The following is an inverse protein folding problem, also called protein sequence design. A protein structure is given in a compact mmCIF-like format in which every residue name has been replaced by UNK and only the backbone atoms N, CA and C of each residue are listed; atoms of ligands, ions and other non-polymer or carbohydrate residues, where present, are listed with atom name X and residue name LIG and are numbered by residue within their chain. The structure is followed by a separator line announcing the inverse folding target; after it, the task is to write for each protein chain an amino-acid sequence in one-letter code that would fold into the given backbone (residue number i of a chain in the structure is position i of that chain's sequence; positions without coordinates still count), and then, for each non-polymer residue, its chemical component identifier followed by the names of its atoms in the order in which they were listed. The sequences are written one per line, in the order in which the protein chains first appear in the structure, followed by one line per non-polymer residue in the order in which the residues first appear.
data_IF_625115027845
#
_entry.id   IF_625115027845
#
_cell.length_a   1.000
_cell.length_b   1.000
_cell.length_c   1.000
_cell.angle_alpha   90.00
_cell.angle_beta   90.00
_cell.angle_gamma   90.00
#
_symmetry.space_group_name_H-M   'P 1'
#
loop_
_entity.id
_entity.type
_entity.pdbx_description
1 polymer ?
#
# COMPACT_ATOMS: atom_id res chain seq x y z
N UNK A 1 31.73 -20.24 -33.61
CA UNK A 1 30.56 -19.23 -33.96
C UNK A 1 29.50 -19.22 -32.85
N UNK A 2 29.67 -20.36 -31.65
CA UNK A 2 28.78 -20.27 -30.84
C UNK A 2 28.88 -18.98 -29.97
N UNK A 3 30.25 -18.60 -29.44
CA UNK A 3 30.05 -17.92 -28.12
C UNK A 3 29.59 -16.50 -28.26
N UNK A 4 29.17 -16.04 -29.85
CA UNK A 4 28.61 -14.94 -29.93
C UNK A 4 27.50 -14.89 -29.95
N UNK A 5 26.31 -15.70 -30.11
CA UNK A 5 24.65 -15.69 -30.03
C UNK A 5 24.58 -16.05 -28.61
N UNK A 6 25.17 -17.09 -27.84
CA UNK A 6 24.90 -17.06 -25.95
C UNK A 6 25.18 -15.72 -25.41
N UNK A 7 26.17 -14.54 -25.38
CA UNK A 7 26.26 -13.37 -25.26
C UNK A 7 24.84 -12.50 -25.48
N UNK A 8 24.64 -12.54 -26.98
CA UNK A 8 23.77 -12.34 -27.24
C UNK A 8 22.16 -12.54 -26.70
N UNK A 9 22.24 -13.85 -26.54
CA UNK A 9 21.09 -13.95 -25.87
C UNK A 9 21.04 -13.82 -23.93
N UNK A 10 21.87 -14.11 -23.47
CA UNK A 10 22.12 -13.22 -22.54
C UNK A 10 22.03 -11.52 -21.64
N UNK A 11 22.67 -10.91 -23.03
CA UNK A 11 22.21 -9.73 -23.11
C UNK A 11 20.29 -9.43 -23.48
N UNK A 12 19.91 -10.01 -24.14
CA UNK A 12 18.52 -10.31 -23.71
C UNK A 12 17.59 -10.69 -23.06
N UNK A 13 17.92 -12.01 -22.23
CA UNK A 13 17.71 -12.43 -20.97
C UNK A 13 17.81 -11.31 -19.82
N UNK A 14 19.05 -10.58 -19.53
CA UNK A 14 19.19 -9.50 -18.65
C UNK A 14 18.41 -8.24 -18.61
N UNK A 15 18.14 -7.93 -20.13
CA UNK A 15 17.50 -6.87 -20.14
C UNK A 15 15.76 -7.27 -20.31
N UNK A 16 15.15 -7.91 -19.86
CA UNK A 16 13.88 -8.69 -20.13
C UNK A 16 13.81 -8.39 -18.53
N UNK A 17 14.59 -9.01 -17.74
CA UNK A 17 14.64 -8.58 -15.88
C UNK A 17 14.75 -7.25 -15.56
N UNK A 18 15.04 -6.20 -16.92
CA UNK A 18 15.16 -5.08 -16.06
C UNK A 18 13.63 -4.51 -16.44
N UNK A 19 12.87 -5.37 -17.03
CA UNK A 19 11.26 -4.05 -17.58
C UNK A 19 10.83 -4.50 -16.51
N UNK A 20 10.41 -3.11 -15.67
CA UNK A 20 8.96 -3.64 -15.04
C UNK A 20 9.05 -4.38 -13.68
N UNK A 21 9.99 -3.25 -13.14
CA UNK A 21 9.76 -3.45 -11.69
C UNK A 21 8.49 -2.41 -10.77
N UNK A 22 8.08 -2.71 -10.41
CA UNK A 22 6.80 -2.05 -9.54
C UNK A 22 7.66 -0.96 -9.22
N UNK A 23 6.89 0.57 -9.13
CA UNK A 23 7.21 1.71 -7.91
C UNK A 23 6.70 1.23 -6.40
N UNK A 24 5.78 0.69 -6.38
CA UNK A 24 5.05 0.74 -5.28
C UNK A 24 5.85 -0.98 -4.09
N UNK A 25 6.98 -0.90 -4.08
CA UNK A 25 7.65 -1.90 -3.51
C UNK A 25 7.05 -3.30 -3.81
N UNK A 26 7.89 -4.53 -3.42
CA UNK A 26 7.89 -6.06 -3.40
C UNK A 26 6.98 -6.51 -3.04
N UNK A 27 6.29 -5.83 -2.14
CA UNK A 27 5.08 -6.48 -0.99
C UNK A 27 3.77 -6.16 -1.44
N UNK A 28 3.51 -5.09 -2.62
CA UNK A 28 1.90 -4.80 -2.95
C UNK A 28 1.30 -5.96 -3.57
N UNK A 29 0.60 -6.86 -3.56
CA UNK A 29 -0.29 -7.60 -4.38
C UNK A 29 -1.52 -7.45 -4.23
N UNK A 30 -1.81 -6.61 -5.32
CA UNK A 30 -3.34 -6.08 -6.20
C UNK A 30 -3.01 -5.82 -7.50
N UNK A 31 -4.32 -5.74 -8.78
CA UNK A 31 -4.36 -5.65 -9.73
C UNK A 31 -3.92 -3.71 -10.26
N UNK A 32 -2.96 -3.61 -10.77
CA UNK A 32 -2.57 -2.48 -11.52
C UNK A 32 -3.63 -1.63 -12.01
N UNK A 33 -4.60 -2.69 -12.35
CA UNK A 33 -5.62 -1.44 -12.67
C UNK A 33 -7.04 -1.31 -11.84
N UNK A 34 -6.63 -1.30 -10.67
CA UNK A 34 -7.38 -0.86 -9.27
C UNK A 34 -7.06 0.55 -8.84
N UNK A 35 -5.45 0.95 -9.76
CA UNK A 35 -5.00 2.29 -9.71
C UNK A 35 -4.67 3.17 -10.75
N UNK A 36 -4.58 2.49 -11.76
CA UNK A 36 -4.05 2.67 -13.16
C UNK A 36 -4.95 2.16 -14.32
N UNK A 37 -5.17 3.34 -15.18
CA UNK A 37 -5.90 3.25 -16.51
C UNK A 37 -5.18 2.67 -17.35
N UNK A 38 -5.34 1.60 -18.51
CA UNK A 38 -4.64 1.48 -19.87
C UNK A 38 -4.30 1.95 -20.48
N UNK A 39 -5.08 3.18 -20.81
CA UNK A 39 -4.76 4.70 -21.84
C UNK A 39 -3.35 5.69 -21.15
N UNK A 40 -3.72 5.75 -19.83
CA UNK A 40 -2.24 6.19 -19.33
C UNK A 40 -2.09 5.27 -17.59
N UNK A 41 -0.75 5.31 -17.84
CA UNK A 41 -0.44 4.90 -16.08
C UNK A 41 0.03 6.01 -15.57
N UNK A 42 -0.59 7.06 -16.00
CA UNK A 42 -0.09 8.72 -14.60
C UNK A 42 -1.11 7.96 -13.83
N UNK A 43 -0.96 7.70 -12.77
CA UNK A 43 -2.11 7.94 -11.47
C UNK A 43 -2.73 9.12 -11.47
N UNK A 44 -4.32 8.97 -11.15
CA UNK A 44 -5.20 10.09 -11.42
C UNK A 44 -6.18 9.18 -9.70
N UNK A 45 -5.74 10.20 -8.82
CA UNK A 45 -7.01 10.09 -7.67
C UNK A 45 -8.04 9.52 -7.99
N UNK A 46 -8.73 10.64 -8.49
CA UNK A 46 -10.05 10.90 -8.72
C UNK A 46 -10.96 9.86 -9.22
N UNK A 47 -10.51 8.90 -10.22
CA UNK A 47 -10.38 7.91 -11.33
C UNK A 47 -9.99 6.71 -11.15
N UNK A 48 -9.48 6.65 -9.27
CA UNK A 48 -8.76 5.43 -9.39
C UNK A 48 -10.18 3.96 -8.66
N UNK A 49 -9.86 3.33 -9.03
CA UNK A 49 -10.91 1.97 -8.51
C UNK A 49 -10.75 1.42 -7.23
N UNK A 50 -9.73 1.72 -6.59
CA UNK A 50 -8.84 1.20 -4.86
C UNK A 50 -9.85 1.48 -4.02
N UNK A 51 -10.37 0.91 -2.86
CA UNK A 51 -11.13 0.66 -2.46
C UNK A 51 -10.77 -0.11 -0.58
N UNK A 52 -10.38 1.30 0.19
CA UNK A 52 -9.90 0.53 1.42
C UNK A 52 -10.59 -0.98 2.02
N UNK A 53 -12.11 -0.26 1.77
CA UNK A 53 -12.96 -1.15 2.47
C UNK A 53 -12.25 -3.08 2.06
N UNK A 54 -11.55 -3.10 1.28
CA UNK A 54 -10.85 -4.34 0.90
C UNK A 54 -9.62 -4.78 1.21
N UNK A 55 -9.06 -3.96 2.47
CA UNK A 55 -8.27 -4.25 2.98
C UNK A 55 -8.26 -4.12 4.79
N UNK A 56 -7.53 -4.75 5.76
CA UNK A 56 -7.78 -4.76 6.98
C UNK A 56 -8.21 -3.24 7.76
N UNK A 57 -7.77 -2.04 6.73
CA UNK A 57 -8.24 -0.38 7.51
C UNK A 57 -8.96 -0.02 5.97
N UNK A 58 -10.49 -0.01 6.76
CA UNK A 58 -11.32 0.72 6.25
C UNK A 58 -11.23 1.79 6.76
N UNK A 59 -11.47 2.91 5.88
CA UNK A 59 -11.21 4.22 5.96
C UNK A 59 -12.49 4.62 6.21
N UNK A 60 -13.08 5.88 7.82
CA UNK A 60 -14.30 6.23 7.67
C UNK A 60 -14.64 7.86 8.17
N UNK A 61 -15.53 8.41 7.62
CA UNK A 61 -15.79 10.11 8.02
C UNK A 61 -15.18 10.49 7.24
N UNK A 62 -14.12 11.63 7.85
CA UNK A 62 -13.45 12.45 7.16
C UNK A 62 -12.28 11.96 6.57
N UNK A 63 -11.54 10.80 7.01
CA UNK A 63 -10.49 9.78 6.49
C UNK A 63 -10.76 9.35 4.66
N UNK A 64 -12.01 9.20 4.63
CA UNK A 64 -12.37 8.76 2.97
C UNK A 64 -12.14 10.30 2.13
N UNK A 65 -11.87 11.04 2.50
CA UNK A 65 -11.92 12.51 1.57
C UNK A 65 -10.36 12.56 1.06
N UNK A 66 -9.42 11.91 1.97
CA UNK A 66 -7.67 11.65 2.17
C UNK A 66 -7.22 11.75 0.75
N UNK A 67 -6.30 12.22 0.54
CA UNK A 67 -5.22 11.63 -0.68
C UNK A 67 -4.96 10.71 -0.26
N UNK A 68 -4.43 9.41 -1.43
CA UNK A 68 -3.18 8.15 -0.64
C UNK A 68 -1.83 9.11 0.19
N UNK A 69 -1.44 9.50 -0.45
CA UNK A 69 -0.08 10.45 0.33
C UNK A 69 -0.53 11.06 1.72
N UNK A 70 -1.65 11.44 1.80
CA UNK A 70 -2.17 12.01 3.40
C UNK A 70 -1.41 11.04 4.54
N UNK A 71 -1.61 9.53 4.16
CA UNK A 71 -1.04 8.63 5.06
C UNK A 71 0.14 7.82 4.61
N UNK A 72 -0.16 7.67 3.41
CA UNK A 72 1.17 7.02 2.50
C UNK A 72 2.46 8.03 1.94
N UNK A 73 2.90 8.48 2.97
CA UNK A 73 4.52 9.29 2.34
C UNK A 73 5.14 8.85 1.62
N UNK A 74 4.82 7.65 1.25
CA UNK A 74 6.17 7.10 -0.36
C UNK A 74 5.17 6.10 -0.87
N UNK A 75 5.62 5.46 -2.17
CA UNK A 75 4.42 4.66 -3.11
C UNK A 75 4.41 3.39 -2.35
N UNK A 76 5.39 2.69 -1.15
CA UNK A 76 5.13 1.88 -0.56
C UNK A 76 3.99 1.66 0.45
N UNK A 77 3.21 1.00 0.29
CA UNK A 77 1.60 1.14 0.66
C UNK A 77 1.61 0.07 1.67
N UNK A 78 2.95 -0.76 1.88
CA UNK A 78 2.30 -1.63 3.24
C UNK A 78 3.28 -0.94 4.68
N UNK A 79 3.70 0.14 4.57
CA UNK A 79 4.46 0.83 5.42
C UNK A 79 3.70 1.75 6.54
N UNK A 80 3.02 1.34 6.56
CA UNK A 80 1.49 2.44 7.27
C UNK A 80 1.44 1.88 8.23
N UNK A 81 1.11 2.14 9.56
CA UNK A 81 0.13 0.72 10.38
C UNK A 81 -0.93 1.62 10.85
N UNK A 82 -2.24 0.66 11.11
CA UNK A 82 -3.40 1.09 11.21
C UNK A 82 -3.74 1.41 12.38
N UNK A 83 -2.67 1.61 13.99
CA UNK A 83 -3.30 2.49 14.94
C UNK A 83 -3.21 3.85 14.58
N UNK A 84 -4.30 4.58 15.55
CA UNK A 84 -4.56 6.20 15.04
C UNK A 84 -3.15 6.72 15.45
N UNK A 85 -1.95 6.14 16.02
CA UNK A 85 -0.91 7.33 16.60
C UNK A 85 -0.05 7.03 15.39
N UNK A 86 -0.21 6.02 14.27
CA UNK A 86 0.90 5.82 13.36
C UNK A 86 0.61 7.14 12.57
N UNK A 87 -0.32 7.90 12.20
CA UNK A 87 -0.41 9.38 11.58
C UNK A 87 -0.64 10.77 12.74
N UNK A 88 -1.40 10.24 14.18
CA UNK A 88 -1.12 11.55 15.02
C UNK A 88 -0.58 11.34 15.87
N UNK A 89 -0.26 12.24 16.64
CA UNK A 89 0.48 12.31 17.84
C UNK A 89 -1.19 11.63 19.13
N UNK A 90 -0.09 11.14 19.48
CA UNK A 90 -0.79 10.32 21.07
C UNK A 90 -1.01 11.27 22.17
N UNK A 91 -1.72 11.35 22.17
CA UNK A 91 -2.19 12.50 23.35
C UNK A 91 -2.77 11.66 24.79
N UNK A 92 -3.36 10.88 24.64
CA UNK A 92 -3.71 9.71 25.41
C UNK A 92 -2.90 8.87 26.04
N UNK A 93 -1.40 8.66 25.43
CA UNK A 93 -0.82 7.75 26.29
C UNK A 93 -1.00 5.88 26.05
N UNK A 94 -1.33 6.16 24.75
CA UNK A 94 -1.69 4.16 24.70
C UNK A 94 -3.28 3.96 25.48
N UNK A 95 -3.75 4.33 26.07
CA UNK A 95 -5.08 3.98 27.34
C UNK A 95 -6.00 4.21 26.53
N UNK A 96 -6.10 4.55 25.07
CA UNK A 96 -7.46 4.90 24.03
C UNK A 96 -6.63 4.67 22.82
N UNK A 97 -7.75 4.56 21.38
CA UNK A 97 -7.00 4.37 20.22
C UNK A 97 -6.29 3.28 20.18
N UNK A 98 -6.00 2.04 20.48
CA UNK A 98 -5.49 0.78 20.04
C UNK A 98 -6.91 0.28 19.35
N UNK A 99 -6.96 -0.43 18.10
CA UNK A 99 -8.18 -0.44 17.19
C UNK A 99 -7.90 -1.83 17.16
N UNK A 100 -7.65 -2.75 18.74
CA UNK A 100 -8.15 -4.18 18.50
C UNK A 100 -9.11 -4.69 18.47
N UNK A 101 -9.56 -5.49 17.08
CA UNK A 101 -10.95 -6.20 16.92
C UNK A 101 -11.73 -6.86 18.60
N UNK A 102 -11.02 -7.21 19.60
CA UNK A 102 -11.50 -7.59 20.67
C UNK A 102 -11.03 -6.74 22.07
N UNK A 103 -10.54 -6.03 22.18
CA UNK A 103 -10.12 -5.19 24.02
C UNK A 103 -11.62 -4.47 24.28
N UNK A 104 -12.75 -4.48 24.25
CA UNK A 104 -14.01 -3.72 24.65
C UNK A 104 -14.24 -4.84 25.97
N UNK A 105 -14.49 -5.72 25.75
CA UNK A 105 -14.44 -6.68 27.05
C UNK A 105 -13.38 -6.67 27.67
N UNK A 106 -12.29 -6.33 28.42
CA UNK A 106 -11.27 -6.62 29.34
C UNK A 106 -11.50 -4.96 29.58
N UNK A 107 -11.21 -3.62 29.43
CA UNK A 107 -11.36 -2.62 29.80
C UNK A 107 -12.48 -2.21 30.62
N UNK A 108 -13.89 -2.80 30.75
CA UNK A 108 -14.89 -2.10 30.67
C UNK A 108 -15.03 -3.28 31.94
N UNK A 109 -14.72 -4.20 32.08
CA UNK A 109 -15.60 -5.79 33.04
C UNK A 109 -14.70 -5.24 34.59
N UNK A 110 -13.08 -5.66 34.58
CA UNK A 110 -12.86 -5.40 35.79
C UNK A 110 -13.04 -6.95 36.38
N UNK A 111 -12.66 -7.61 35.29
CA UNK A 111 -11.99 -8.94 35.77
C UNK A 111 -10.79 -9.43 35.27
#
# INVERSE_FOLDING_TARGET
MQSLSNIIALFFLSSYLLLGQSPHGDNLRIDCAKCHSPESWNFDQKNNNFNHDSTDFSLHGQHKQLDCKSCHSSLKFDAVGSDCKSCHTDIHQTTVGKMIVEDVIIQILGW
#
